data_IF_624300357679
#
_entry.id   IF_624300357679
#
_cell.length_a   1.000
_cell.length_b   1.000
_cell.length_c   1.000
_cell.angle_alpha   90.00
_cell.angle_beta   90.00
_cell.angle_gamma   90.00
#
_symmetry.space_group_name_H-M   'P 1'
#
loop_
_entity.id
_entity.type
_entity.pdbx_description
1 polymer ?
#
# COMPACT_ATOMS: atom_id res chain seq x y z
N UNK A 1 16.40 -20.78 -8.53
CA UNK A 1 14.90 -20.84 -9.10
C UNK A 1 13.79 -20.18 -8.48
N UNK A 2 13.37 -19.57 -9.79
CA UNK A 2 11.82 -18.60 -9.17
C UNK A 2 11.36 -19.24 -8.12
N UNK A 3 11.14 -18.53 -7.20
CA UNK A 3 9.83 -18.96 -5.96
C UNK A 3 9.14 -17.63 -6.04
N UNK A 4 7.33 -18.09 -5.96
CA UNK A 4 6.46 -17.01 -5.96
C UNK A 4 6.10 -17.20 -4.32
N UNK A 5 6.22 -16.13 -3.84
CA UNK A 5 5.58 -15.84 -2.71
C UNK A 5 4.29 -14.85 -2.53
N UNK A 6 3.89 -15.12 -1.44
CA UNK A 6 2.76 -14.38 -0.80
C UNK A 6 2.78 -13.28 0.27
N UNK A 7 2.31 -11.67 -0.21
CA UNK A 7 2.57 -10.68 0.66
C UNK A 7 2.01 -11.17 2.04
N UNK A 8 2.35 -11.17 2.92
CA UNK A 8 2.24 -11.62 4.23
C UNK A 8 0.99 -10.45 4.74
N UNK A 9 -0.14 -10.27 4.46
CA UNK A 9 -1.03 -9.92 4.95
C UNK A 9 -1.80 -10.21 6.56
N UNK A 10 -1.93 -11.41 6.55
CA UNK A 10 -2.32 -12.30 8.07
C UNK A 10 -1.21 -11.45 9.24
N UNK A 11 -0.30 -11.76 9.23
CA UNK A 11 0.68 -11.38 9.75
C UNK A 11 1.04 -9.74 10.04
N UNK A 12 0.43 -8.98 9.04
CA UNK A 12 0.70 -7.55 8.83
C UNK A 12 2.12 -7.21 9.21
N UNK A 13 3.05 -7.60 7.99
CA UNK A 13 4.57 -7.73 7.91
C UNK A 13 4.81 -6.69 6.79
N UNK A 14 3.92 -5.98 6.17
CA UNK A 14 3.73 -5.78 4.92
C UNK A 14 3.01 -3.98 5.56
N UNK A 15 3.47 -2.87 4.43
CA UNK A 15 2.72 -1.73 4.84
C UNK A 15 3.06 -0.77 3.39
N UNK A 16 1.68 -0.58 3.18
CA UNK A 16 1.56 0.58 1.96
C UNK A 16 1.42 2.01 2.57
N UNK A 17 2.80 2.67 3.02
CA UNK A 17 2.24 4.11 3.64
C UNK A 17 2.64 4.91 2.41
N UNK A 18 2.49 5.96 2.56
CA UNK A 18 2.34 7.22 1.56
C UNK A 18 3.03 8.58 2.67
N UNK A 19 3.32 9.39 2.29
CA UNK A 19 3.22 11.07 2.96
C UNK A 19 2.89 12.29 2.01
N UNK A 20 2.70 13.30 2.18
CA UNK A 20 2.40 14.46 1.50
C UNK A 20 2.76 15.75 1.96
N UNK A 21 3.08 16.70 1.99
CA UNK A 21 3.37 18.19 2.54
C UNK A 21 2.06 18.54 2.86
N UNK A 22 1.70 19.43 3.90
CA UNK A 22 0.49 19.89 4.09
C UNK A 22 1.20 21.31 4.53
N UNK A 23 0.56 22.50 2.98
CA UNK A 23 0.77 23.27 3.30
C UNK A 23 2.64 24.14 3.30
N UNK A 24 3.67 23.22 3.06
CA UNK A 24 4.90 23.31 3.49
C UNK A 24 5.08 23.21 4.88
N UNK A 25 4.38 23.17 5.44
CA UNK A 25 4.81 23.16 7.47
C UNK A 25 5.25 21.68 7.65
N UNK A 26 4.49 20.60 7.20
CA UNK A 26 4.31 19.56 7.80
C UNK A 26 4.01 18.33 7.04
N UNK A 27 4.17 17.44 7.69
CA UNK A 27 3.74 16.22 6.62
C UNK A 27 2.84 15.23 7.22
N UNK A 28 1.73 15.36 6.47
CA UNK A 28 0.94 14.29 6.43
C UNK A 28 1.32 12.83 6.17
N UNK A 29 1.08 11.76 7.00
CA UNK A 29 1.33 10.27 6.63
C UNK A 29 0.03 9.84 6.70
N UNK A 30 0.18 8.75 5.99
CA UNK A 30 -1.46 7.88 5.79
C UNK A 30 -0.76 5.99 5.56
N UNK A 31 -1.57 5.37 5.81
CA UNK A 31 -1.51 3.83 4.77
C UNK A 31 -2.42 3.35 4.75
N UNK A 32 -2.50 2.30 3.42
CA UNK A 32 -3.81 1.44 3.21
C UNK A 32 -3.55 0.45 4.09
N UNK A 33 -4.76 0.15 4.70
CA UNK A 33 -4.80 -1.26 5.82
C UNK A 33 -4.97 -2.27 5.45
N UNK A 34 -5.54 -2.18 3.63
CA UNK A 34 -5.95 -3.39 3.01
C UNK A 34 -5.75 -3.19 1.54
N UNK A 35 -4.41 -4.83 1.42
CA UNK A 35 -4.20 -4.35 0.45
C UNK A 35 -3.64 -5.99 0.48
N UNK A 36 -3.71 -6.58 -0.82
CA UNK A 36 -3.27 -7.67 -0.93
C UNK A 36 -2.19 -7.92 -2.36
N UNK A 37 -1.21 -9.25 -2.59
CA UNK A 37 -0.33 -9.23 -3.63
C UNK A 37 0.50 -10.63 -3.66
N UNK A 38 1.37 -10.83 -4.68
CA UNK A 38 2.24 -11.41 -4.81
C UNK A 38 3.38 -11.06 -5.36
N UNK A 39 4.69 -11.41 -5.07
CA UNK A 39 6.09 -11.38 -6.00
C UNK A 39 6.42 -12.62 -6.25
N UNK A 40 7.57 -12.16 -7.40
CA UNK A 40 8.98 -13.56 -7.96
C UNK A 40 9.72 -13.16 -7.83
N UNK A 41 10.82 -13.81 -6.98
CA UNK A 41 12.17 -13.65 -6.63
C UNK A 41 13.24 -14.94 -7.23
N UNK A 42 14.29 -14.32 -8.05
CA UNK A 42 14.97 -15.12 -8.09
C UNK A 42 16.24 -14.20 -8.39
N UNK A 43 17.00 -15.11 -7.35
CA UNK A 43 17.97 -14.11 -6.96
C UNK A 43 19.61 -14.67 -8.11
N UNK A 44 19.46 -15.24 -8.80
CA UNK A 44 20.22 -15.57 -9.77
C UNK A 44 19.93 -14.97 -11.21
N UNK A 45 18.59 -14.56 -11.05
CA UNK A 45 17.84 -13.41 -12.62
C UNK A 45 16.83 -12.90 -12.23
N UNK A 46 17.54 -11.58 -11.65
CA UNK A 46 16.45 -10.22 -11.13
C UNK A 46 15.44 -9.72 -12.26
N UNK A 47 15.83 -10.06 -13.57
CA UNK A 47 15.20 -9.77 -14.65
C UNK A 47 13.92 -10.61 -14.98
N UNK A 48 13.65 -11.34 -14.43
CA UNK A 48 12.36 -12.53 -14.55
C UNK A 48 12.05 -12.13 -13.14
N UNK A 49 12.14 -10.89 -12.12
CA UNK A 49 11.38 -10.50 -11.12
C UNK A 49 9.98 -9.88 -11.33
N UNK A 50 8.80 -10.35 -10.43
CA UNK A 50 7.58 -9.26 -10.77
C UNK A 50 7.39 -9.20 -9.36
N UNK A 51 6.06 -8.14 -9.37
CA UNK A 51 5.24 -8.21 -8.72
C UNK A 51 3.92 -7.56 -9.00
N UNK A 52 3.06 -8.07 -8.01
CA UNK A 52 1.65 -7.47 -8.32
C UNK A 52 0.82 -7.49 -7.02
N UNK A 53 0.32 -6.31 -6.85
CA UNK A 53 -0.60 -5.83 -5.49
C UNK A 53 -1.61 -4.78 -6.22
N UNK A 54 -2.69 -5.44 -5.74
CA UNK A 54 -4.11 -4.77 -5.11
C UNK A 54 -4.42 -4.61 -3.80
N UNK A 55 -4.67 -2.79 -4.19
CA UNK A 55 -4.87 -2.04 -2.91
C UNK A 55 -6.35 -1.74 -2.71
N UNK A 56 -7.21 -1.64 -1.75
CA UNK A 56 -8.21 -1.22 -1.48
C UNK A 56 -8.40 0.05 -1.15
N UNK A 57 -8.99 1.24 -1.86
CA UNK A 57 -8.82 2.67 -1.29
C UNK A 57 -9.63 3.10 -0.38
N UNK A 58 -10.85 2.56 -0.18
CA UNK A 58 -11.40 2.68 0.88
C UNK A 58 -10.61 2.19 2.28
N UNK A 59 -9.79 1.68 2.31
CA UNK A 59 -8.58 1.36 3.95
C UNK A 59 -7.86 2.14 4.27
N UNK A 60 -7.50 3.59 3.41
CA UNK A 60 -6.95 4.48 4.05
C UNK A 60 -6.84 5.18 5.25
N UNK A 61 -6.29 5.50 5.73
CA UNK A 61 -5.87 5.59 7.23
C UNK A 61 -5.09 6.84 7.37
N UNK A 62 -5.01 8.16 7.55
CA UNK A 62 -4.74 9.00 8.06
C UNK A 62 -4.75 9.21 9.29
N UNK A 63 -5.17 8.61 10.47
CA UNK A 63 -5.62 8.66 11.90
C UNK A 63 -6.20 10.29 12.11
N UNK A 64 -7.50 9.82 11.27
CA UNK A 64 -8.58 11.74 11.03
C UNK A 64 -9.79 11.16 10.46
N UNK A 65 -10.35 10.38 11.16
CA UNK A 65 -12.26 10.32 10.94
C UNK A 65 -12.54 10.94 9.67
N UNK A 66 -12.64 12.35 9.88
CA UNK A 66 -13.36 13.66 9.09
C UNK A 66 -12.94 13.20 7.55
N UNK A 67 -11.05 13.42 7.63
CA UNK A 67 -10.27 13.11 6.04
C UNK A 67 -10.12 12.14 5.70
N UNK A 68 -10.33 11.03 6.06
CA UNK A 68 -10.71 9.97 5.97
C UNK A 68 -12.05 9.63 4.95
N UNK A 69 -13.13 10.21 5.72
CA UNK A 69 -14.39 10.31 4.84
C UNK A 69 -13.97 10.95 3.75
N UNK A 70 -13.39 12.30 3.97
CA UNK A 70 -13.39 13.11 2.64
C UNK A 70 -12.60 12.45 1.49
N UNK A 71 -11.24 11.74 1.76
CA UNK A 71 -10.84 11.13 1.03
C UNK A 71 -10.99 9.86 0.35
N UNK A 72 -12.16 8.86 0.76
CA UNK A 72 -12.96 8.49 0.63
C UNK A 72 -13.93 8.36 -0.32
N UNK A 73 -14.77 9.68 0.18
CA UNK A 73 -15.86 10.27 -1.03
C UNK A 73 -15.27 10.58 -2.13
N UNK A 74 -14.21 11.34 -2.39
CA UNK A 74 -13.82 12.29 -3.48
C UNK A 74 -13.18 11.14 -4.41
N UNK A 75 -13.54 9.51 -4.32
CA UNK A 75 -13.07 8.43 -5.65
C UNK A 75 -13.69 7.53 -5.74
N UNK A 76 -14.84 7.83 -6.51
CA UNK A 76 -15.45 6.69 -7.95
C UNK A 76 -15.80 7.89 -8.83
N UNK A 77 -15.62 8.17 -9.79
CA UNK A 77 -15.49 8.27 -11.26
C UNK A 77 -15.14 7.31 -11.67
#
# INVERSE_FOLDING_TARGET
MAAEYKIDKEGQHAFVNFRIQHLGYSWLYGTFKDFDGTFTFDEKNPSADKVNVTIKPNSVDTNHAERDKHLRSSGVS
#
